data_IF_980913728516
#
_entry.id   IF_980913728516
#
_cell.length_a   1.000
_cell.length_b   1.000
_cell.length_c   1.000
_cell.angle_alpha   90.00
_cell.angle_beta   90.00
_cell.angle_gamma   90.00
#
_symmetry.space_group_name_H-M   'P 1'
#
loop_
_entity.id
_entity.type
_entity.pdbx_description
1 polymer ?
#
# COMPACT_ATOMS: atom_id res chain seq x y z
N UNK A 1 14.01 -32.44 13.97
CA UNK A 1 14.03 -31.58 14.62
C UNK A 1 14.97 -30.25 14.07
N UNK A 2 15.07 -30.17 12.73
CA UNK A 2 15.62 -29.11 12.14
C UNK A 2 15.20 -27.98 11.34
N UNK A 3 13.78 -28.08 11.06
CA UNK A 3 13.02 -26.70 10.33
C UNK A 3 12.64 -25.57 11.24
N UNK A 4 12.58 -25.42 12.77
CA UNK A 4 12.26 -24.83 13.38
C UNK A 4 13.86 -23.44 13.61
N UNK A 5 14.84 -24.52 13.55
CA UNK A 5 16.16 -23.68 13.43
C UNK A 5 16.12 -23.10 12.56
N UNK A 6 15.57 -22.79 11.77
CA UNK A 6 15.73 -22.37 10.29
C UNK A 6 15.59 -21.18 9.99
N UNK A 7 14.24 -21.14 10.54
CA UNK A 7 13.15 -19.97 10.75
C UNK A 7 13.92 -18.76 11.25
N UNK A 8 14.70 -18.83 12.02
CA UNK A 8 15.40 -18.05 13.10
C UNK A 8 16.56 -17.43 12.80
N UNK A 9 16.91 -17.73 11.44
CA UNK A 9 18.43 -17.60 11.08
C UNK A 9 18.18 -16.80 10.14
N UNK A 10 17.21 -16.62 9.48
CA UNK A 10 16.37 -15.83 8.36
C UNK A 10 15.99 -14.40 8.50
N UNK A 11 15.56 -14.30 9.71
CA UNK A 11 15.66 -12.68 9.97
C UNK A 11 16.44 -11.70 10.47
N UNK A 12 17.61 -11.83 10.12
CA UNK A 12 19.40 -11.52 10.40
C UNK A 12 19.63 -10.30 9.56
N UNK A 13 18.74 -9.96 8.56
CA UNK A 13 18.98 -8.20 7.77
C UNK A 13 18.24 -7.37 8.43
N UNK A 14 19.27 -6.74 9.80
CA UNK A 14 19.87 -5.44 9.69
C UNK A 14 19.35 -4.37 9.02
N UNK A 15 18.34 -3.18 9.96
CA UNK A 15 18.33 -2.31 9.87
C UNK A 15 19.03 -1.69 11.10
N UNK A 16 20.14 -1.40 10.64
CA UNK A 16 21.22 -0.27 11.76
C UNK A 16 20.98 1.24 10.95
N UNK A 17 20.20 1.28 11.97
CA UNK A 17 20.12 3.01 12.38
C UNK A 17 20.18 3.48 14.31
N UNK A 18 21.83 3.26 14.09
CA UNK A 18 22.52 4.03 15.59
C UNK A 18 22.02 5.40 15.59
N UNK A 19 20.65 5.12 16.50
CA UNK A 19 20.54 6.59 17.24
C UNK A 19 20.11 6.24 18.80
N UNK A 20 21.41 6.89 19.51
CA UNK A 20 21.64 6.51 20.71
C UNK A 20 20.77 7.39 21.66
N UNK A 21 20.12 6.51 23.30
CA UNK A 21 20.19 7.40 24.14
C UNK A 21 19.44 6.24 25.42
N UNK A 22 19.95 6.06 26.78
CA UNK A 22 20.00 4.85 27.52
C UNK A 22 18.59 4.93 27.94
N UNK A 23 18.09 3.65 28.31
CA UNK A 23 17.49 3.62 29.87
C UNK A 23 17.05 2.22 29.51
N UNK A 24 17.38 1.32 30.47
CA UNK A 24 16.84 -0.04 31.46
C UNK A 24 15.99 -0.65 30.34
N UNK A 25 16.13 -1.99 30.13
CA UNK A 25 15.93 -2.76 29.65
C UNK A 25 14.17 -3.27 29.82
N UNK A 26 13.67 -2.89 29.14
CA UNK A 26 12.21 -3.25 28.62
C UNK A 26 12.06 -4.03 27.26
N UNK A 27 11.77 -5.43 27.26
CA UNK A 27 11.19 -5.89 26.28
C UNK A 27 10.03 -5.38 25.42
N UNK A 28 9.60 -3.85 25.29
CA UNK A 28 8.36 -3.64 25.14
C UNK A 28 9.23 -3.70 23.73
N UNK A 29 8.70 -4.63 22.73
CA UNK A 29 8.28 -4.47 20.97
C UNK A 29 8.08 -3.06 20.74
N UNK A 30 8.73 -2.20 20.03
CA UNK A 30 7.73 -1.11 20.08
C UNK A 30 6.96 -1.17 19.27
N UNK A 31 5.36 -0.57 19.51
CA UNK A 31 4.31 -0.70 19.37
C UNK A 31 4.48 0.76 18.48
N UNK A 32 5.01 0.19 16.64
CA UNK A 32 5.29 1.29 15.91
C UNK A 32 3.72 1.36 15.69
N UNK A 33 3.76 3.02 15.98
CA UNK A 33 2.66 3.81 15.99
C UNK A 33 2.27 3.53 13.99
N UNK A 34 1.54 3.13 14.16
CA UNK A 34 0.65 3.07 12.57
C UNK A 34 0.04 4.49 12.45
N UNK A 35 0.31 4.95 11.19
CA UNK A 35 -0.25 6.15 10.51
C UNK A 35 -1.77 6.36 10.92
N UNK A 36 -2.74 7.43 11.43
CA UNK A 36 -3.51 7.00 11.97
C UNK A 36 -4.45 7.42 11.04
N UNK A 37 -4.23 7.64 9.46
CA UNK A 37 -4.85 7.38 8.34
C UNK A 37 -4.08 6.31 7.57
N UNK A 38 -4.43 5.35 7.47
CA UNK A 38 -4.40 4.05 6.84
C UNK A 38 -5.04 3.22 6.36
N UNK A 39 -5.09 2.99 4.62
CA UNK A 39 -6.15 2.44 4.24
C UNK A 39 -5.76 1.81 3.35
N UNK A 40 -6.06 0.05 3.28
CA UNK A 40 -5.43 -0.92 2.80
C UNK A 40 -6.06 -1.05 1.21
N UNK A 41 -5.49 -1.89 0.23
CA UNK A 41 -6.43 -2.02 -1.03
C UNK A 41 -7.81 -1.80 -1.29
N UNK A 42 -8.16 -3.40 -0.67
CA UNK A 42 -9.68 -3.01 -0.03
C UNK A 42 -10.80 -1.96 0.31
N UNK A 43 -10.27 -1.33 1.29
CA UNK A 43 -10.60 -0.23 1.86
C UNK A 43 -10.88 1.37 1.14
N UNK A 44 -9.50 0.85 0.19
CA UNK A 44 -9.49 2.13 -0.66
C UNK A 44 -10.58 2.02 -1.86
N UNK A 45 -11.03 1.10 -2.31
CA UNK A 45 -11.76 0.64 -3.44
C UNK A 45 -13.16 0.68 -2.89
N UNK A 46 -13.39 -0.07 -1.45
CA UNK A 46 -15.10 0.47 -0.93
C UNK A 46 -15.02 2.03 -1.06
N UNK A 47 -14.02 2.68 -0.60
CA UNK A 47 -14.64 4.43 -0.85
C UNK A 47 -14.55 5.21 -2.03
N UNK A 48 -14.30 4.02 -3.34
CA UNK A 48 -14.75 4.82 -4.54
C UNK A 48 -16.15 5.16 -4.25
N UNK A 49 -16.70 6.25 -4.99
CA UNK A 49 -17.71 7.33 -5.46
C UNK A 49 -18.13 7.12 -6.98
N UNK A 50 -18.88 6.60 -7.44
CA UNK A 50 -18.97 6.78 -8.82
C UNK A 50 -19.65 7.98 -9.24
N UNK A 51 -19.99 8.43 -8.72
CA UNK A 51 -20.65 9.94 -8.53
C UNK A 51 -19.89 11.40 -8.23
N UNK A 52 -18.57 11.00 -7.64
CA UNK A 52 -17.88 12.20 -8.03
C UNK A 52 -16.60 13.27 -8.86
N UNK A 53 -17.32 14.10 -8.51
CA UNK A 53 -17.32 15.73 -9.45
C UNK A 53 -15.31 15.72 -9.79
N UNK A 54 -15.40 15.85 -10.77
CA UNK A 54 -14.10 16.34 -11.12
C UNK A 54 -13.61 17.31 -10.23
N UNK A 55 -12.55 17.75 -9.89
CA UNK A 55 -12.16 19.03 -9.60
C UNK A 55 -11.39 19.81 -10.61
N UNK A 56 -12.33 21.43 -10.44
CA UNK A 56 -12.24 22.64 -11.30
C UNK A 56 -10.81 22.40 -12.66
N UNK A 57 -9.58 22.41 -12.27
CA UNK A 57 -7.99 22.52 -12.34
C UNK A 57 -8.25 21.33 -13.54
N UNK A 58 -8.73 20.08 -13.57
CA UNK A 58 -8.59 18.99 -14.51
C UNK A 58 -8.51 19.04 -15.46
N UNK A 59 -10.60 19.74 -15.22
CA UNK A 59 -10.86 19.80 -16.92
C UNK A 59 -10.51 20.88 -17.64
N UNK A 60 -9.59 21.61 -17.46
CA UNK A 60 -8.15 22.40 -18.65
C UNK A 60 -7.20 21.82 -19.33
N UNK A 61 -7.15 20.35 -18.87
CA UNK A 61 -6.27 19.59 -19.50
C UNK A 61 -6.95 18.58 -20.22
N UNK A 62 -7.32 18.77 -21.28
CA UNK A 62 -8.18 17.99 -22.57
C UNK A 62 -7.63 16.85 -23.00
N UNK A 63 -6.36 16.89 -22.79
CA UNK A 63 -5.74 15.41 -22.98
C UNK A 63 -5.63 14.37 -21.96
N UNK A 64 -6.13 14.84 -20.97
CA UNK A 64 -5.55 13.98 -20.09
C UNK A 64 -6.98 13.78 -19.20
N UNK A 65 -7.58 14.90 -19.62
CA UNK A 65 -9.11 14.97 -18.50
C UNK A 65 -10.09 13.73 -19.25
N UNK A 66 -10.88 12.37 -18.67
CA UNK A 66 -11.73 11.98 -19.04
C UNK A 66 -13.28 12.25 -18.20
N UNK A 67 -14.49 12.87 -19.25
CA UNK A 67 -15.30 13.25 -18.86
C UNK A 67 -16.30 11.96 -17.78
N UNK A 68 -15.95 11.07 -18.19
CA UNK A 68 -16.92 9.78 -17.81
C UNK A 68 -15.66 9.29 -16.23
N UNK A 69 -16.31 8.93 -15.35
CA UNK A 69 -15.83 8.23 -14.00
C UNK A 69 -15.27 7.19 -14.24
N UNK A 70 -13.89 6.52 -14.21
CA UNK A 70 -13.34 5.23 -14.37
C UNK A 70 -13.17 4.78 -13.33
N UNK A 71 -13.60 3.33 -13.29
CA UNK A 71 -13.55 2.62 -12.50
C UNK A 71 -11.99 2.42 -11.93
N UNK A 72 -11.86 1.96 -10.65
CA UNK A 72 -10.45 1.58 -10.20
C UNK A 72 -9.88 -0.09 -11.43
N UNK A 73 -9.43 0.15 -12.09
CA UNK A 73 -8.80 -1.43 -12.76
C UNK A 73 -9.06 -2.68 -11.67
N UNK A 74 -8.64 -2.46 -10.56
CA UNK A 74 -8.54 -3.71 -9.86
C UNK A 74 -10.25 -4.81 -9.44
N UNK A 75 -11.09 -3.28 -10.41
CA UNK A 75 -12.71 -4.00 -9.93
C UNK A 75 -13.10 -4.20 -11.54
N UNK A 76 -12.03 -4.48 -12.43
CA UNK A 76 -12.25 -4.70 -14.11
C UNK A 76 -11.06 -6.21 -13.90
N UNK A 77 -12.56 -7.18 -14.75
CA UNK A 77 -11.68 -7.85 -15.10
C UNK A 77 -10.40 -7.68 -16.46
N UNK A 78 -9.67 -8.73 -15.90
CA UNK A 78 -8.76 -8.40 -17.47
C UNK A 78 -9.07 -8.74 -19.04
N UNK A 79 -8.68 -7.69 -19.56
CA UNK A 79 -9.02 -8.73 -21.22
C UNK A 79 -7.47 -9.47 -21.75
N UNK A 80 -8.02 -10.45 -22.56
CA UNK A 80 -7.17 -11.14 -23.47
C UNK A 80 -5.73 -10.24 -23.58
N UNK A 81 -5.89 -9.57 -24.02
CA UNK A 81 -4.59 -8.52 -24.77
C UNK A 81 -4.02 -8.40 -23.46
N UNK A 82 -4.00 -7.85 -21.84
CA UNK A 82 -3.54 -7.64 -21.43
C UNK A 82 -3.14 -8.75 -20.59
N UNK A 83 -3.48 -10.24 -20.57
CA UNK A 83 -2.94 -11.37 -19.84
C UNK A 83 -1.70 -11.72 -21.16
N UNK A 84 -1.85 -11.28 -22.23
CA UNK A 84 -0.80 -12.06 -23.25
C UNK A 84 0.96 -11.54 -22.92
N UNK A 85 1.41 -12.29 -22.19
CA UNK A 85 2.72 -12.25 -22.32
C UNK A 85 3.26 -12.69 -23.65
N UNK A 86 3.61 -11.41 -24.15
CA UNK A 86 5.13 -11.00 -25.06
C UNK A 86 6.30 -11.22 -24.44
#
# INVERSE_FOLDING_TARGET
MNILNRLRNLSGDSCNSSGGGGGTTSLTTPRYQLAEHRYGREEMLILFDRNCKPPEPLTNFSSLYVEKTQFPLALIQMTEDETSAN
#
